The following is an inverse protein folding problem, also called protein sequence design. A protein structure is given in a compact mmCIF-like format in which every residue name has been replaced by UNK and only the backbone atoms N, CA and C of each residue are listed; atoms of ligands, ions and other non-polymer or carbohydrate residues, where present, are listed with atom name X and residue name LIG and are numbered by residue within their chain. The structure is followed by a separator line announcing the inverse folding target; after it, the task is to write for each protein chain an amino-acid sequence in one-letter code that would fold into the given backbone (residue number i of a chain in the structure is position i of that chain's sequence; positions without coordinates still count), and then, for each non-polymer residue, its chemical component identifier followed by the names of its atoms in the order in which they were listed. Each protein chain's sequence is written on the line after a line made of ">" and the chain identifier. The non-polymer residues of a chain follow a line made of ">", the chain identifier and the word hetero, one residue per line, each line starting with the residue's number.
data_IF_798863202945
#
_entry.id   IF_798863202945
#
_cell.length_a   1.000
_cell.length_b   1.000
_cell.length_c   1.000
_cell.angle_alpha   90.00
_cell.angle_beta   90.00
_cell.angle_gamma   90.00
#
_symmetry.space_group_name_H-M   'P 1'
#
loop_
_entity.id
_entity.type
_entity.pdbx_description
1 polymer ?
#
# COMPACT_ATOMS: atom_id res chain seq x y z
N UNK A 1 50.23 -47.14 -5.56
CA UNK A 1 50.24 -47.76 -3.97
C UNK A 1 50.85 -46.82 -3.07
N UNK A 2 50.07 -45.70 -3.12
CA UNK A 2 49.08 -46.45 -1.80
C UNK A 2 48.98 -45.84 -0.43
N UNK A 3 48.33 -45.02 0.06
CA UNK A 3 48.31 -44.78 1.43
C UNK A 3 49.22 -43.30 2.64
N UNK A 4 48.05 -42.04 2.05
CA UNK A 4 47.11 -41.84 3.54
C UNK A 4 47.97 -41.57 4.74
N UNK A 5 48.06 -40.69 5.28
CA UNK A 5 46.88 -39.66 6.19
C UNK A 5 47.93 -38.35 6.84
N UNK A 6 47.28 -37.00 7.06
CA UNK A 6 45.77 -36.78 7.07
C UNK A 6 46.14 -35.08 7.96
N UNK A 7 44.97 -34.20 6.95
CA UNK A 7 44.54 -32.86 7.77
C UNK A 7 43.36 -33.15 8.20
N UNK A 8 42.76 -33.42 8.74
CA UNK A 8 41.59 -32.67 9.60
C UNK A 8 41.71 -31.59 10.31
N UNK A 9 41.06 -30.48 9.99
CA UNK A 9 40.78 -29.10 11.34
C UNK A 9 39.36 -29.54 10.46
N UNK A 10 38.60 -29.18 12.11
CA UNK A 10 37.16 -29.33 11.72
C UNK A 10 36.64 -27.82 11.61
N UNK A 11 36.16 -27.30 10.89
CA UNK A 11 35.21 -26.02 10.78
C UNK A 11 34.85 -25.91 9.61
N UNK A 12 33.41 -26.50 8.94
CA UNK A 12 33.02 -26.12 7.68
C UNK A 12 32.58 -24.71 7.74
N UNK A 13 33.01 -23.58 7.63
CA UNK A 13 32.23 -22.03 7.47
C UNK A 13 32.99 -21.91 6.14
N UNK A 14 32.14 -21.84 4.99
CA UNK A 14 32.74 -20.84 3.75
C UNK A 14 33.44 -19.56 4.28
N UNK A 15 34.25 -19.14 4.02
CA UNK A 15 34.58 -17.49 4.17
C UNK A 15 34.24 -17.02 2.56
N UNK A 16 33.50 -15.71 3.18
CA UNK A 16 32.51 -15.01 2.31
C UNK A 16 33.93 -13.70 1.94
N UNK A 17 34.10 -13.18 0.74
CA UNK A 17 35.25 -12.41 0.84
C UNK A 17 34.99 -10.68 1.34
N UNK A 18 35.55 -10.19 1.70
CA UNK A 18 35.36 -9.18 2.20
C UNK A 18 35.05 -7.78 1.85
N UNK A 19 34.73 -7.65 0.06
CA UNK A 19 33.84 -6.85 -0.55
C UNK A 19 32.42 -6.70 0.33
N UNK A 20 31.80 -7.46 0.84
CA UNK A 20 30.10 -7.35 1.23
C UNK A 20 30.43 -7.19 3.09
N UNK A 21 31.07 -5.89 3.34
CA UNK A 21 30.61 -5.18 4.59
C UNK A 21 30.49 -3.56 3.92
N UNK A 22 29.60 -3.35 4.48
CA UNK A 22 28.71 -1.74 4.26
C UNK A 22 28.84 -1.39 5.99
N UNK A 23 29.10 -0.28 6.04
CA UNK A 23 29.28 0.32 7.23
C UNK A 23 27.97 0.54 8.24
N UNK A 24 27.70 -0.02 9.10
CA UNK A 24 26.84 0.20 10.28
C UNK A 24 26.29 1.77 10.42
N UNK A 25 25.39 2.49 10.23
CA UNK A 25 25.12 3.51 10.64
C UNK A 25 23.36 3.39 11.52
N UNK A 26 23.90 3.04 12.39
CA UNK A 26 22.46 3.17 13.59
C UNK A 26 22.23 4.66 13.82
N UNK A 27 20.73 4.62 13.50
CA UNK A 27 20.47 5.86 14.35
C UNK A 27 19.41 5.87 15.16
N UNK A 28 19.57 6.75 16.22
CA UNK A 28 19.11 6.42 17.76
C UNK A 28 17.53 6.03 18.77
N UNK A 29 17.63 4.87 18.55
CA UNK A 29 16.34 4.16 19.07
C UNK A 29 15.28 5.22 19.52
N UNK A 30 14.49 5.46 19.07
CA UNK A 30 13.14 5.66 19.73
C UNK A 30 12.50 4.98 20.47
N UNK A 31 12.08 5.39 21.69
CA UNK A 31 11.14 4.55 22.27
C UNK A 31 9.85 4.01 22.20
N UNK A 32 9.34 2.58 22.38
CA UNK A 32 7.99 2.11 21.87
C UNK A 32 7.05 3.03 23.06
N UNK A 33 6.37 3.88 22.51
CA UNK A 33 5.07 4.38 23.80
C UNK A 33 4.25 3.27 22.62
N UNK A 34 3.49 2.78 23.81
CA UNK A 34 2.30 2.31 23.39
C UNK A 34 1.18 3.08 23.67
N UNK A 35 0.06 3.91 22.73
CA UNK A 35 -1.19 3.96 23.01
C UNK A 35 -2.05 2.81 22.91
N UNK A 36 -2.87 2.23 23.39
CA UNK A 36 -3.76 1.31 23.61
C UNK A 36 -4.67 2.45 22.36
N UNK A 37 -4.86 2.59 21.36
CA UNK A 37 -5.52 3.11 20.33
C UNK A 37 -6.48 2.40 19.49
N UNK A 38 -7.81 2.39 19.00
CA UNK A 38 -9.07 1.34 19.17
C UNK A 38 -9.02 1.72 17.25
N UNK A 39 -10.03 0.84 17.14
CA UNK A 39 -10.21 0.53 15.61
C UNK A 39 -10.77 1.74 14.71
N UNK A 40 -10.63 1.88 13.47
CA UNK A 40 -11.40 2.85 12.74
C UNK A 40 -12.74 2.47 12.51
N UNK A 41 -13.12 4.03 13.18
CA UNK A 41 -14.83 4.06 12.67
C UNK A 41 -15.03 4.41 11.16
N UNK A 42 -15.95 3.70 10.42
CA UNK A 42 -15.58 4.70 8.95
C UNK A 42 -17.42 4.21 9.00
N UNK A 43 -17.87 5.41 7.98
CA UNK A 43 -19.00 5.54 7.30
C UNK A 43 -19.30 4.89 6.22
N UNK A 44 -21.04 4.30 6.71
CA UNK A 44 -21.59 3.62 5.42
C UNK A 44 -21.78 4.61 3.74
N UNK A 45 -21.64 4.13 2.96
CA UNK A 45 -21.88 4.63 1.89
C UNK A 45 -23.44 4.65 1.25
N UNK A 46 -23.94 5.74 1.37
CA UNK A 46 -25.63 5.41 1.09
C UNK A 46 -25.19 5.24 -0.89
N UNK A 47 -26.92 4.31 -1.63
CA UNK A 47 -26.59 4.27 -2.72
C UNK A 47 -26.63 6.04 -3.32
N UNK A 48 -26.16 6.35 -3.40
CA UNK A 48 -26.60 8.04 -4.66
C UNK A 48 -25.44 9.30 -4.03
N UNK A 49 -24.70 9.20 -3.32
CA UNK A 49 -23.92 10.47 -2.99
C UNK A 49 -23.17 11.13 -4.10
N UNK A 50 -23.68 12.06 -4.59
CA UNK A 50 -23.26 12.89 -5.51
C UNK A 50 -22.05 13.87 -5.88
N UNK A 51 -21.26 12.72 -5.96
CA UNK A 51 -19.75 14.04 -6.49
C UNK A 51 -19.95 14.83 -7.23
N UNK A 52 -19.91 15.93 -6.52
CA UNK A 52 -19.79 17.64 -7.30
C UNK A 52 -19.28 17.72 -8.48
N UNK A 53 -17.89 16.61 -8.59
CA UNK A 53 -17.29 16.41 -10.03
C UNK A 53 -16.75 15.18 -10.57
N UNK A 54 -17.17 14.66 -11.64
CA UNK A 54 -17.20 13.49 -11.82
C UNK A 54 -15.81 13.48 -12.34
N UNK A 55 -14.88 12.29 -11.81
CA UNK A 55 -13.89 12.11 -12.06
C UNK A 55 -14.00 11.66 -13.65
N UNK A 56 -13.10 11.61 -14.74
CA UNK A 56 -13.14 10.78 -16.10
C UNK A 56 -12.59 9.55 -15.59
N UNK A 57 -13.38 8.76 -15.76
CA UNK A 57 -13.56 7.71 -15.88
C UNK A 57 -12.74 7.04 -17.00
N UNK A 58 -12.17 5.43 -16.75
CA UNK A 58 -11.68 5.17 -18.30
C UNK A 58 -12.92 4.22 -18.94
N UNK A 59 -13.15 4.34 -20.10
CA UNK A 59 -14.13 3.20 -20.63
C UNK A 59 -13.74 1.65 -20.42
N UNK A 60 -12.08 1.44 -20.02
CA UNK A 60 -12.00 0.46 -19.77
C UNK A 60 -11.22 -0.02 -18.84
N UNK A 61 -10.43 -0.73 -17.96
CA UNK A 61 -9.61 -0.92 -17.12
C UNK A 61 -8.10 -1.26 -18.11
N UNK A 62 -7.62 -0.75 -17.43
CA UNK A 62 -6.06 -1.29 -18.14
C UNK A 62 -5.56 -2.64 -17.38
N UNK A 63 -4.77 -3.04 -18.27
CA UNK A 63 -4.35 -4.45 -17.91
C UNK A 63 -2.96 -4.73 -17.01
N UNK A 64 -3.49 -5.09 -15.84
CA UNK A 64 -1.95 -5.52 -15.19
C UNK A 64 -1.48 -7.06 -14.71
N UNK A 65 -0.60 -6.95 -14.62
CA UNK A 65 0.10 -8.12 -14.01
C UNK A 65 1.04 -7.79 -12.81
N UNK A 66 0.58 -8.86 -11.85
CA UNK A 66 1.47 -9.21 -10.49
C UNK A 66 2.92 -9.82 -10.88
N UNK A 67 3.84 -9.35 -11.65
CA UNK A 67 5.20 -10.25 -11.58
C UNK A 67 5.83 -10.82 -10.49
N UNK A 68 5.82 -10.23 -8.74
CA UNK A 68 6.48 -11.16 -8.32
C UNK A 68 6.20 -10.69 -7.12
N UNK A 69 5.89 -11.34 -6.24
CA UNK A 69 5.46 -10.83 -4.63
C UNK A 69 6.75 -11.00 -3.69
N UNK A 70 6.92 -10.48 -2.64
CA UNK A 70 7.80 -10.76 -1.45
C UNK A 70 7.48 -10.65 -0.43
N UNK A 71 7.42 -11.46 0.86
CA UNK A 71 7.36 -11.26 2.31
C UNK A 71 8.42 -10.36 2.68
N UNK A 72 7.66 -8.66 3.54
CA UNK A 72 8.60 -7.39 4.07
C UNK A 72 8.34 -8.15 5.61
N UNK A 73 9.49 -8.47 6.26
CA UNK A 73 9.47 -8.37 7.62
C UNK A 73 9.01 -7.36 8.28
N UNK A 74 8.32 -7.02 9.68
CA UNK A 74 7.86 -5.66 9.91
C UNK A 74 8.36 -5.71 11.68
N UNK A 75 8.79 -4.51 11.90
CA UNK A 75 9.31 -4.74 13.42
C UNK A 75 8.00 -4.80 14.38
N UNK A 76 6.79 -4.62 13.70
CA UNK A 76 5.54 -5.04 14.62
C UNK A 76 5.05 -6.54 14.97
N UNK A 77 6.32 -7.30 14.08
CA UNK A 77 5.16 -8.54 13.78
C UNK A 77 3.96 -8.69 12.55
N UNK A 78 3.56 -7.64 12.22
CA UNK A 78 2.50 -7.86 11.45
C UNK A 78 3.27 -8.52 9.89
N UNK A 79 2.73 -9.56 9.32
CA UNK A 79 2.92 -10.35 8.12
C UNK A 79 2.19 -9.20 6.90
N UNK A 80 3.55 -8.65 6.21
CA UNK A 80 3.40 -7.74 4.85
C UNK A 80 3.91 -8.32 3.54
N UNK A 81 3.07 -8.36 2.46
CA UNK A 81 3.85 -9.19 1.36
C UNK A 81 3.45 -7.61 0.27
N UNK A 82 4.80 -7.62 -0.23
CA UNK A 82 4.74 -5.98 -1.62
C UNK A 82 4.30 -7.04 -2.91
N UNK A 83 3.30 -6.15 -3.41
CA UNK A 83 3.53 -7.02 -4.64
C UNK A 83 3.30 -6.26 -5.76
N UNK A 84 4.46 -6.56 -6.94
CA UNK A 84 5.23 -5.43 -8.07
C UNK A 84 4.19 -5.82 -9.30
N UNK A 85 3.65 -4.84 -9.79
CA UNK A 85 2.65 -5.28 -11.08
C UNK A 85 3.33 -4.20 -12.12
N UNK A 86 3.25 -4.60 -13.02
CA UNK A 86 3.58 -4.35 -14.53
C UNK A 86 2.19 -3.41 -14.85
N UNK A 87 1.96 -2.81 -15.94
CA UNK A 87 0.34 -2.51 -16.57
C UNK A 87 0.68 -1.95 -17.97
N UNK A 88 -0.45 -2.07 -18.67
CA UNK A 88 -0.41 -1.21 -19.83
C UNK A 88 -0.83 -0.02 -20.27
N UNK A 89 -0.57 0.98 -19.38
CA UNK A 89 -0.48 2.54 -19.87
C UNK A 89 0.83 2.98 -19.73
N UNK A 90 1.43 2.79 -19.08
CA UNK A 90 2.70 3.34 -18.67
C UNK A 90 4.00 2.72 -18.54
N UNK A 91 5.10 2.75 -18.50
CA UNK A 91 6.41 1.70 -18.07
C UNK A 91 6.31 1.87 -17.08
N UNK A 92 5.99 1.94 -15.73
CA UNK A 92 6.36 2.32 -14.86
C UNK A 92 6.02 1.11 -13.61
N UNK A 93 6.56 0.65 -12.98
CA UNK A 93 5.92 -0.43 -11.86
C UNK A 93 5.42 0.12 -10.49
N UNK A 94 3.95 -0.27 -10.41
CA UNK A 94 3.10 0.02 -9.45
C UNK A 94 3.40 -0.85 -8.04
N UNK A 95 2.89 -0.89 -6.80
CA UNK A 95 3.18 -1.64 -5.78
C UNK A 95 1.99 -2.03 -5.25
N UNK A 96 1.37 -3.10 -5.01
CA UNK A 96 0.43 -3.29 -3.39
C UNK A 96 0.92 -3.78 -2.27
N UNK A 97 0.95 -3.63 -1.30
CA UNK A 97 1.26 -3.47 0.35
C UNK A 97 0.05 -4.11 0.64
N UNK A 98 0.20 -5.10 0.71
CA UNK A 98 -1.23 -6.35 1.30
C UNK A 98 -0.36 -6.74 3.32
N UNK A 99 -1.07 -6.81 3.54
CA UNK A 99 -1.66 -7.11 5.04
C UNK A 99 -1.92 -7.80 5.43
N UNK A 100 -1.31 -9.30 5.52
CA UNK A 100 -1.81 -10.68 6.05
C UNK A 100 -1.37 -11.26 4.86
N UNK A 101 -1.84 -12.31 4.34
CA UNK A 101 -1.66 -13.34 4.26
C UNK A 101 -2.28 -14.15 3.15
N UNK A 102 -4.04 -13.65 3.20
CA UNK A 102 -5.04 -14.22 2.66
C UNK A 102 -5.77 -13.82 1.36
N UNK A 103 -5.10 -12.24 1.26
CA UNK A 103 -5.13 -11.38 -0.11
C UNK A 103 -4.07 -11.95 -1.30
N UNK A 104 -4.91 -12.64 -2.41
CA UNK A 104 -3.95 -13.30 -3.19
C UNK A 104 -3.51 -12.39 -5.02
N UNK A 105 -2.99 -12.60 -5.46
CA UNK A 105 -2.68 -12.05 -6.83
C UNK A 105 -3.18 -13.58 -8.11
N UNK A 106 -4.16 -12.96 -8.79
CA UNK A 106 -4.93 -13.68 -10.32
C UNK A 106 -3.64 -14.36 -11.08
N UNK A 107 -3.56 -12.98 -11.15
CA UNK A 107 -2.03 -13.15 -12.12
C UNK A 107 -0.50 -13.37 -11.57
N UNK A 108 -0.48 -13.12 -10.73
CA UNK A 108 1.00 -13.98 -9.70
C UNK A 108 0.39 -15.10 -9.82
N UNK A 109 -0.96 -15.94 -9.45
CA UNK A 109 -0.91 -17.72 -9.26
C UNK A 109 -1.14 -18.33 -10.25
N UNK A 110 -1.53 -17.73 -11.49
CA UNK A 110 -1.69 -17.95 -13.06
C UNK A 110 -0.19 -19.16 -13.18
N UNK A 111 -0.30 -20.35 -13.69
CA UNK A 111 0.81 -20.92 -14.25
C UNK A 111 1.04 -20.22 -15.48
N UNK A 112 2.63 -20.14 -15.71
CA UNK A 112 3.49 -19.82 -16.89
C UNK A 112 3.72 -20.43 -17.88
N UNK A 113 3.77 -20.82 -18.98
CA UNK A 113 4.24 -21.36 -20.19
C UNK A 113 5.73 -21.94 -19.50
N UNK A 114 6.12 -23.23 -19.68
CA UNK A 114 7.68 -23.29 -18.99
C UNK A 114 7.87 -22.79 -17.95
N UNK A 115 7.10 -22.52 -16.73
CA UNK A 115 7.85 -22.50 -15.67
C UNK A 115 7.91 -23.72 -14.86
N UNK A 116 9.27 -23.39 -14.00
CA UNK A 116 9.31 -24.70 -12.82
C UNK A 116 8.67 -24.54 -12.06
N UNK A 117 8.61 -25.39 -10.84
CA UNK A 117 8.64 -25.11 -9.34
C UNK A 117 9.32 -23.61 -8.76
N UNK A 118 10.41 -23.53 -9.45
CA UNK A 118 11.55 -22.83 -8.33
C UNK A 118 11.37 -21.83 -8.97
N UNK A 119 10.89 -21.81 -10.15
CA UNK A 119 10.49 -19.87 -10.75
C UNK A 119 9.77 -19.35 -10.34
N UNK A 120 8.10 -20.46 -9.95
CA UNK A 120 7.48 -20.10 -9.26
C UNK A 120 7.48 -19.78 -8.00
N UNK A 121 8.59 -20.36 -6.94
CA UNK A 121 8.53 -19.72 -5.90
C UNK A 121 9.72 -18.55 -5.90
N UNK A 122 10.35 -18.24 -6.36
CA UNK A 122 11.59 -16.96 -6.43
C UNK A 122 10.47 -16.10 -7.20
N UNK A 123 9.65 -16.07 -8.31
CA UNK A 123 8.83 -14.97 -8.39
C UNK A 123 7.46 -14.84 -7.00
N UNK A 124 7.45 -15.70 -5.98
CA UNK A 124 6.67 -15.57 -5.07
C UNK A 124 4.99 -16.01 -5.04
N UNK A 125 4.88 -16.56 -5.84
CA UNK A 125 3.89 -17.71 -6.34
C UNK A 125 3.11 -18.85 -5.51
N UNK A 126 3.58 -18.55 -4.29
CA UNK A 126 3.56 -20.39 -3.24
C UNK A 126 2.35 -19.55 -2.35
N UNK A 127 2.29 -20.83 -1.38
CA UNK A 127 1.49 -20.40 -0.43
C UNK A 127 2.16 -20.97 1.21
N UNK A 128 1.87 -20.29 2.40
CA UNK A 128 2.60 -20.89 3.71
C UNK A 128 4.09 -19.73 3.44
N UNK A 129 4.90 -20.28 4.05
CA UNK A 129 6.56 -19.35 4.18
C UNK A 129 7.50 -20.85 3.21
N UNK A 130 8.28 -19.79 3.23
CA UNK A 130 9.31 -20.23 1.90
C UNK A 130 10.53 -21.04 3.16
N UNK A 131 11.21 -22.16 3.18
CA UNK A 131 12.02 -22.54 3.78
C UNK A 131 13.04 -23.16 3.03
N UNK A 132 14.50 -23.33 3.68
CA UNK A 132 15.86 -24.35 3.05
C UNK A 132 15.31 -25.46 2.28
N UNK A 133 15.23 -26.10 1.31
CA UNK A 133 14.81 -27.64 0.55
C UNK A 133 13.75 -27.35 0.55
N UNK A 134 12.53 -26.62 0.50
CA UNK A 134 11.56 -26.18 -0.29
C UNK A 134 11.21 -26.67 -2.15
N UNK A 135 10.17 -27.84 -2.23
CA UNK A 135 9.98 -28.26 -3.30
C UNK A 135 8.58 -28.14 -4.19
N UNK A 136 7.44 -27.44 -3.40
CA UNK A 136 6.52 -27.06 -4.10
C UNK A 136 6.07 -25.93 -3.59
N UNK A 137 5.17 -25.09 -4.40
CA UNK A 137 5.05 -24.05 -4.36
C UNK A 137 3.27 -23.80 -3.61
N UNK A 138 2.80 -25.13 -3.93
CA UNK A 138 0.97 -24.71 -3.55
C UNK A 138 0.66 -25.15 -2.49
N UNK A 139 1.40 -25.97 -1.55
CA UNK A 139 0.97 -26.03 -0.36
C UNK A 139 2.20 -25.88 1.00
N UNK A 140 1.63 -25.69 2.08
CA UNK A 140 2.74 -25.66 2.83
C UNK A 140 3.05 -26.86 3.77
N UNK A 141 4.38 -27.39 3.35
CA UNK A 141 5.16 -28.53 3.58
C UNK A 141 5.65 -28.32 4.55
N UNK A 142 5.95 -27.44 4.99
CA UNK A 142 6.49 -27.32 6.52
C UNK A 142 6.37 -27.96 7.19
N UNK A 143 7.97 -28.63 8.61
CA UNK A 143 7.57 -29.41 9.61
C UNK A 143 6.88 -28.89 10.59
N UNK A 144 6.46 -29.82 11.18
CA UNK A 144 4.61 -29.38 12.11
C UNK A 144 5.35 -28.43 12.94
N UNK A 145 7.17 -28.66 13.75
CA UNK A 145 7.56 -27.72 14.32
C UNK A 145 8.17 -26.35 14.07
N UNK A 146 7.76 -26.09 12.67
CA UNK A 146 7.37 -24.69 12.27
C UNK A 146 6.36 -23.70 11.86
N UNK A 147 5.08 -24.40 12.33
CA UNK A 147 4.00 -23.73 11.88
C UNK A 147 4.05 -23.27 12.95
N UNK A 148 3.48 -21.59 12.52
CA UNK A 148 3.11 -20.41 13.99
C UNK A 148 1.31 -21.11 14.25
N UNK A 149 1.37 -21.19 15.60
CA UNK A 149 -0.10 -21.66 16.48
C UNK A 149 -1.33 -21.31 15.62
N UNK A 150 -1.64 -20.07 14.50
CA UNK A 150 -2.15 -19.36 14.51
C UNK A 150 -2.60 -20.00 12.70
N UNK A 151 -1.88 -21.18 12.06
CA UNK A 151 -1.87 -21.32 11.06
C UNK A 151 -3.09 -23.09 11.02
N UNK A 152 -3.51 -23.43 11.88
CA UNK A 152 -4.67 -24.70 12.09
C UNK A 152 -5.81 -24.60 11.51
N UNK A 153 -5.96 -23.72 10.26
CA UNK A 153 -7.52 -23.86 9.78
C UNK A 153 -7.01 -24.17 8.50
N UNK A 154 -7.56 -25.23 8.40
CA UNK A 154 -7.79 -25.80 6.70
C UNK A 154 -8.91 -25.01 5.87
N UNK A 155 -9.05 -24.04 5.31
CA UNK A 155 -9.80 -23.46 4.50
C UNK A 155 -9.65 -24.25 2.88
N UNK A 156 -10.59 -24.71 2.43
CA UNK A 156 -10.78 -25.21 0.98
C UNK A 156 -11.29 -23.56 0.94
N UNK A 157 -11.00 -23.81 -0.64
CA UNK A 157 -12.07 -22.16 -1.27
C UNK A 157 -13.18 -23.21 -1.82
N UNK A 158 -13.88 -22.83 -1.00
CA UNK A 158 -15.64 -22.81 -1.84
C UNK A 158 -16.33 -21.55 -1.55
N UNK A 159 -16.47 -21.28 -3.05
CA UNK A 159 -16.96 -19.95 -2.87
C UNK A 159 -18.66 -19.72 -2.16
N UNK A 160 -19.18 -19.62 -1.40
CA UNK A 160 -20.17 -19.15 -0.63
C UNK A 160 -20.72 -17.94 -0.83
N UNK A 161 -21.76 -17.10 -1.03
CA UNK A 161 -22.00 -16.16 -1.36
C UNK A 161 -22.21 -15.56 0.08
N UNK A 162 -21.81 -14.27 0.55
CA UNK A 162 -21.72 -13.87 1.64
C UNK A 162 -23.31 -13.43 2.00
N UNK A 163 -23.98 -13.66 3.70
CA UNK A 163 -25.00 -13.07 3.76
C UNK A 163 -24.58 -12.10 4.92
N UNK A 164 -25.41 -11.30 5.53
CA UNK A 164 -25.47 -9.83 5.91
C UNK A 164 -24.51 -9.78 7.02
N UNK A 165 -23.98 -10.92 7.89
CA UNK A 165 -22.60 -10.57 8.61
C UNK A 165 -21.68 -10.35 8.08
N UNK A 166 -21.37 -9.82 6.75
CA UNK A 166 -20.11 -10.22 5.97
C UNK A 166 -19.36 -8.34 5.84
N UNK A 167 -20.13 -7.38 6.32
CA UNK A 167 -20.04 -5.84 6.45
C UNK A 167 -18.23 -6.00 6.90
N UNK A 168 -18.29 -6.60 7.77
CA UNK A 168 -16.83 -6.68 8.59
C UNK A 168 -15.87 -7.62 8.47
N UNK A 169 -15.75 -8.45 6.98
CA UNK A 169 -14.74 -9.03 6.22
C UNK A 169 -14.56 -8.87 5.12
N UNK A 170 -14.90 -7.11 4.44
CA UNK A 170 -14.17 -6.53 3.92
C UNK A 170 -13.01 -6.05 4.25
N UNK A 171 -11.80 -6.24 3.33
CA UNK A 171 -10.57 -5.41 3.75
C UNK A 171 -10.37 -4.12 3.48
N UNK A 172 -9.83 -3.32 4.29
CA UNK A 172 -9.26 -1.90 4.38
C UNK A 172 -8.32 -2.05 2.83
N UNK A 173 -8.82 -0.66 2.15
CA UNK A 173 -8.31 -0.31 1.29
C UNK A 173 -7.61 1.01 1.42
N UNK A 174 -6.34 1.20 0.74
CA UNK A 174 -6.27 2.34 0.77
C UNK A 174 -5.19 2.99 -0.66
N UNK A 175 -6.05 3.66 -1.62
CA UNK A 175 -5.21 3.97 -2.88
C UNK A 175 -4.25 5.22 -2.92
N UNK A 176 -3.15 5.13 -2.11
CA UNK A 176 -1.80 6.07 -2.37
C UNK A 176 -1.53 6.16 -3.31
N UNK A 177 -1.07 8.05 -3.99
CA UNK A 177 -0.47 8.12 -4.91
C UNK A 177 0.87 8.87 -3.92
N UNK A 178 2.51 8.10 -4.50
CA UNK A 178 3.28 8.59 -4.23
C UNK A 178 3.69 9.68 -3.88
N UNK A 179 4.58 10.29 -3.03
CA UNK A 179 4.96 11.57 -2.53
C UNK A 179 5.99 11.11 -1.73
N UNK A 180 6.98 11.14 -2.47
CA UNK A 180 8.58 11.29 -2.06
C UNK A 180 8.66 12.02 -0.81
N UNK A 181 8.63 13.45 -1.22
CA UNK A 181 8.34 14.55 -0.07
C UNK A 181 8.43 14.39 1.56
N UNK A 182 6.91 13.62 1.13
CA UNK A 182 6.47 13.19 2.85
C UNK A 182 6.40 12.06 3.04
N UNK A 183 6.56 10.81 2.69
CA UNK A 183 6.83 10.22 2.82
C UNK A 183 8.52 9.37 3.22
N UNK A 184 9.12 9.69 2.71
CA UNK A 184 11.16 9.78 2.67
C UNK A 184 11.46 10.96 3.28
N UNK A 185 11.28 12.03 3.28
CA UNK A 185 11.61 13.26 3.41
C UNK A 185 11.63 13.81 4.41
N UNK A 186 10.47 13.16 5.23
CA UNK A 186 9.69 13.96 6.45
C UNK A 186 9.09 15.32 6.30
N UNK A 187 8.63 15.70 4.80
CA UNK A 187 7.99 17.40 4.59
C UNK A 187 6.99 17.36 5.46
N UNK A 188 6.96 18.95 6.12
CA UNK A 188 5.55 19.45 6.68
C UNK A 188 5.01 20.24 6.07
N UNK A 189 4.93 19.86 4.32
CA UNK A 189 4.06 20.59 3.44
C UNK A 189 3.07 19.78 3.00
N UNK A 190 2.92 18.41 3.63
CA UNK A 190 2.30 17.91 3.41
C UNK A 190 1.90 16.40 4.43
N UNK A 191 0.39 15.96 4.16
CA UNK A 191 0.02 14.71 5.40
C UNK A 191 1.00 13.62 4.39
N UNK A 192 1.21 13.68 3.65
CA UNK A 192 0.94 12.11 2.98
C UNK A 192 1.98 11.16 3.34
N UNK A 193 3.19 11.39 4.30
CA UNK A 193 3.53 10.06 5.16
C UNK A 193 2.82 9.87 6.22
N UNK A 194 2.22 10.46 6.59
CA UNK A 194 1.15 10.28 7.84
C UNK A 194 0.11 9.89 7.62
N UNK A 195 -0.59 10.46 6.44
CA UNK A 195 -1.93 8.75 5.70
C UNK A 195 -1.02 7.97 5.49
N UNK A 196 -0.37 7.48 4.60
CA UNK A 196 0.35 5.82 4.27
C UNK A 196 0.79 5.08 6.03
N UNK A 197 1.53 5.79 7.28
CA UNK A 197 1.85 5.22 8.16
C UNK A 197 0.35 5.10 8.99
N UNK A 198 -0.80 5.95 8.62
CA UNK A 198 -2.10 5.75 9.39
C UNK A 198 -2.53 3.85 8.79
N UNK A 199 -2.64 4.05 7.55
CA UNK A 199 -3.49 3.29 6.63
C UNK A 199 -2.43 2.14 7.26
N UNK A 200 -1.11 1.77 6.78
CA UNK A 200 -0.59 0.98 7.33
C UNK A 200 -0.86 0.21 8.86
N UNK A 201 -0.91 1.18 9.69
CA UNK A 201 -1.04 1.08 10.95
C UNK A 201 -2.91 0.23 11.44
N UNK A 202 -3.61 0.75 10.38
CA UNK A 202 -5.27 0.79 10.53
C UNK A 202 -5.06 -0.83 9.86
N UNK A 203 -4.79 -0.86 8.96
CA UNK A 203 -4.56 -2.94 8.06
C UNK A 203 -3.83 -3.51 9.25
N UNK A 204 -2.54 -2.91 9.73
CA UNK A 204 -2.04 -4.11 10.82
C UNK A 204 -3.33 -4.92 11.94
N UNK A 205 -4.30 -3.87 12.30
CA UNK A 205 -4.97 -4.24 13.09
C UNK A 205 -6.56 -4.56 13.20
N UNK A 206 -6.90 -4.61 11.90
CA UNK A 206 -7.87 -4.95 11.01
C UNK A 206 -7.49 -6.36 11.04
N UNK A 207 -8.48 -7.31 11.42
CA UNK A 207 -8.63 -8.82 11.51
C UNK A 207 -8.61 -9.58 9.73
N UNK A 208 -9.25 -8.40 9.27
CA UNK A 208 -9.70 -8.62 7.87
C UNK A 208 -8.44 -8.31 6.92
N UNK A 209 -7.32 -7.93 7.29
CA UNK A 209 -5.81 -7.08 6.75
C UNK A 209 -6.23 -6.04 5.86
N UNK A 210 -5.33 -6.21 4.88
CA UNK A 210 -6.00 -4.55 4.11
C UNK A 210 -4.46 -4.48 2.92
N UNK A 211 -4.60 -3.35 2.07
CA UNK A 211 -4.17 -3.14 0.68
C UNK A 211 -3.81 -2.03 0.69
N UNK A 212 -2.39 -1.53 1.15
CA UNK A 212 -1.80 -0.03 -0.07
C UNK A 212 -1.80 -0.46 -1.34
N UNK A 213 -2.69 -0.11 -2.35
CA UNK A 213 -2.52 0.54 -3.96
C UNK A 213 -1.38 1.76 -3.78
N UNK A 214 -0.28 1.03 -4.08
CA UNK A 214 1.00 2.53 -4.03
C UNK A 214 0.99 2.57 -5.46
N UNK A 215 0.58 4.19 -6.18
CA UNK A 215 0.51 3.87 -7.33
C UNK A 215 1.63 5.29 -7.00
N UNK A 216 2.59 5.06 -8.52
CA UNK A 216 4.11 5.55 -8.56
C UNK A 216 3.92 6.96 -9.72
N UNK A 217 2.35 8.01 -9.57
CA UNK A 217 2.74 8.87 -9.77
C UNK A 217 2.52 10.30 -9.06
N UNK A 218 3.78 10.58 -8.76
CA UNK A 218 4.46 11.55 -8.07
C UNK A 218 4.06 13.25 -8.18
N UNK A 219 3.76 13.54 -7.88
CA UNK A 219 3.11 15.29 -8.25
C UNK A 219 1.80 15.35 -8.81
N UNK A 220 1.03 14.25 -8.35
CA UNK A 220 -0.52 13.99 -9.53
C UNK A 220 -0.12 14.71 -10.62
N UNK A 221 1.03 13.12 -10.52
CA UNK A 221 1.30 12.68 -12.37
C UNK A 221 2.33 13.67 -12.87
N UNK A 222 2.49 14.54 -12.48
CA UNK A 222 3.56 15.68 -13.17
C UNK A 222 5.03 15.52 -13.14
N UNK A 223 5.54 14.48 -12.21
CA UNK A 223 6.11 13.67 -11.55
C UNK A 223 7.20 14.79 -10.27
N UNK A 224 8.28 14.67 -9.42
CA UNK A 224 9.07 15.01 -8.79
C UNK A 224 9.62 16.30 -8.95
N UNK A 225 10.51 16.59 -10.24
CA UNK A 225 10.71 17.37 -10.93
C UNK A 225 10.33 18.82 -10.67
N UNK A 226 9.06 18.07 -11.48
CA UNK A 226 8.02 19.48 -11.75
C UNK A 226 7.29 20.00 -10.18
N UNK A 227 6.92 18.96 -9.51
CA UNK A 227 6.71 19.41 -8.21
C UNK A 227 7.72 20.50 -7.23
N UNK A 228 8.71 20.00 -7.37
CA UNK A 228 10.36 20.51 -6.93
C UNK A 228 9.92 22.23 -7.73
N UNK A 229 10.06 22.55 -8.62
CA UNK A 229 9.72 23.81 -9.33
C UNK A 229 8.15 24.17 -8.70
N UNK A 230 7.29 23.74 -8.94
CA UNK A 230 6.34 24.07 -8.13
C UNK A 230 6.43 24.66 -6.46
N UNK A 231 7.40 23.63 -5.73
CA UNK A 231 7.39 24.37 -4.68
C UNK A 231 8.10 25.76 -4.36
N UNK A 232 9.11 25.43 -5.26
CA UNK A 232 10.04 26.65 -5.43
C UNK A 232 9.12 28.01 -5.77
N UNK A 233 8.27 27.92 -6.51
CA UNK A 233 7.18 29.20 -6.95
C UNK A 233 6.57 29.69 -6.02
N UNK A 234 6.20 28.96 -5.24
CA UNK A 234 5.37 28.98 -3.53
C UNK A 234 6.07 29.64 -2.91
N UNK A 235 7.42 29.52 -2.58
CA UNK A 235 8.22 29.82 -1.73
C UNK A 235 8.67 31.25 -2.21
N UNK A 236 8.56 31.04 -3.62
CA UNK A 236 8.90 33.06 -4.36
C UNK A 236 7.23 33.76 -4.02
N UNK A 237 6.04 32.98 -3.59
CA UNK A 237 5.15 33.97 -3.17
C UNK A 237 4.15 34.20 -3.69
N UNK A 238 4.13 32.47 -5.07
CA UNK A 238 3.19 32.44 -5.66
C UNK A 238 1.61 31.52 -4.86
N UNK A 239 0.91 31.50 -5.07
CA UNK A 239 -0.53 30.82 -4.15
C UNK A 239 0.15 29.01 -5.44
N UNK A 240 -0.65 28.52 -5.03
CA UNK A 240 -0.84 26.71 -5.80
C UNK A 240 -1.24 26.55 -6.78
N UNK A 241 -2.39 28.05 -7.34
CA UNK A 241 -3.14 27.63 -8.78
C UNK A 241 -2.26 28.65 -9.54
N UNK A 242 -1.31 29.54 -9.22
CA UNK A 242 -0.67 30.49 -9.81
C UNK A 242 0.78 29.56 -10.22
N UNK A 243 0.91 29.02 -9.15
CA UNK A 243 2.45 28.27 -9.16
C UNK A 243 2.15 26.83 -10.62
N UNK A 244 1.11 26.52 -10.50
CA UNK A 244 0.87 25.19 -11.33
C UNK A 244 0.25 25.98 -12.67
N UNK A 245 -0.07 26.93 -13.25
CA UNK A 245 -0.68 27.74 -14.03
C UNK A 245 1.09 28.49 -15.12
N UNK A 246 1.82 28.91 -13.85
CA UNK A 246 3.34 29.49 -14.79
C UNK A 246 3.95 27.81 -15.17
N UNK A 247 4.05 26.80 -14.47
CA UNK A 247 4.09 26.05 -15.17
C UNK A 247 3.44 24.97 -16.47
N UNK A 248 2.32 25.53 -16.45
CA UNK A 248 1.82 25.12 -17.42
C UNK A 248 1.16 23.74 -17.19
N UNK A 249 0.92 23.27 -15.79
CA UNK A 249 0.44 21.72 -15.27
C UNK A 249 -0.84 21.69 -15.16
N UNK A 250 -1.48 20.57 -15.16
CA UNK A 250 -2.65 19.83 -14.99
C UNK A 250 -2.96 19.82 -13.52
N UNK A 251 -4.11 20.52 -13.57
CA UNK A 251 -4.55 20.07 -12.15
C UNK A 251 -4.78 19.42 -10.99
N UNK A 252 -4.67 18.04 -11.58
CA UNK A 252 -4.78 16.68 -11.62
C UNK A 252 -4.33 16.13 -12.67
N UNK A 253 -3.60 15.00 -13.05
CA UNK A 253 -3.23 14.17 -14.29
C UNK A 253 -3.70 12.80 -13.76
N UNK A 254 -4.14 12.37 -12.79
CA UNK A 254 -3.81 10.75 -12.13
C UNK A 254 -4.76 10.24 -13.06
N UNK A 255 -4.39 9.24 -12.98
CA UNK A 255 -5.70 7.52 -13.43
C UNK A 255 -5.64 6.86 -12.25
N UNK A 256 -7.10 6.57 -11.90
CA UNK A 256 -7.28 5.65 -10.49
C UNK A 256 -7.83 3.84 -11.11
N UNK A 257 -7.98 4.28 -12.86
CA UNK A 257 -8.13 3.00 -13.16
C UNK A 257 -7.13 1.72 -13.12
N UNK A 258 -5.54 2.06 -12.84
CA UNK A 258 -4.70 1.37 -12.59
C UNK A 258 -5.24 0.35 -11.43
N UNK A 259 -5.51 1.78 -10.34
CA UNK A 259 -6.00 0.75 -8.69
C UNK A 259 -7.11 0.17 -8.83
N UNK A 260 -7.93 0.12 -9.69
CA UNK A 260 -9.13 -0.32 -9.89
C UNK A 260 -8.90 -1.75 -10.52
N UNK A 261 -8.21 -2.06 -11.48
CA UNK A 261 -7.47 -2.78 -12.28
C UNK A 261 -6.55 -4.06 -11.02
N UNK A 262 -5.60 -2.93 -10.73
CA UNK A 262 -5.25 -3.93 -9.07
C UNK A 262 -5.91 -4.74 -8.30
N UNK A 263 -6.75 -4.30 -7.82
CA UNK A 263 -7.66 -4.62 -6.60
C UNK A 263 -8.30 -5.90 -7.06
N UNK A 264 -8.96 -5.47 -8.59
CA UNK A 264 -9.71 -6.47 -9.24
C UNK A 264 -8.63 -8.21 -9.72
N UNK A 265 -7.18 -7.79 -9.53
CA UNK A 265 -6.29 -8.42 -10.09
C UNK A 265 -6.00 -9.66 -8.27
N UNK A 266 -6.29 -8.87 -7.31
CA UNK A 266 -6.05 -8.99 -6.02
C UNK A 266 -7.45 -9.65 -5.51
N UNK A 267 -8.20 -10.29 -6.47
CA UNK A 267 -9.40 -10.17 -6.34
C UNK A 267 -10.37 -10.13 -5.10
N UNK A 268 -10.41 -8.56 -5.12
CA UNK A 268 -10.91 -7.12 -4.13
C UNK A 268 -12.43 -6.68 -4.35
N UNK A 269 -13.31 -7.71 -4.62
CA UNK A 269 -14.72 -6.74 -4.99
C UNK A 269 -15.38 -5.72 -4.01
N UNK A 270 -15.59 -6.74 -2.89
CA UNK A 270 -16.64 -5.32 -1.71
C UNK A 270 -14.97 -4.52 -0.67
N UNK A 271 -14.94 -3.65 -0.46
CA UNK A 271 -13.60 -2.97 -0.12
C UNK A 271 -14.13 -1.71 0.86
N UNK A 272 -13.56 -1.25 2.14
CA UNK A 272 -13.74 -0.36 3.06
C UNK A 272 -12.66 0.60 2.65
N UNK A 273 -12.46 1.47 2.35
CA UNK A 273 -11.96 2.76 1.77
C UNK A 273 -10.96 3.44 2.52
N UNK A 274 -10.05 4.21 2.21
CA UNK A 274 -9.78 4.83 3.28
C UNK A 274 -9.26 5.80 2.59
N UNK A 275 -10.12 7.03 2.56
CA UNK A 275 -10.37 8.49 1.91
C UNK A 275 -10.89 9.36 2.14
N UNK A 276 -10.52 10.25 2.03
CA UNK A 276 -11.39 11.95 2.54
C UNK A 276 -11.63 12.11 0.91
N UNK A 277 -11.31 11.86 0.02
CA UNK A 277 -11.84 12.79 -1.51
C UNK A 277 -12.74 11.75 -1.86
N UNK A 278 -14.29 12.34 -2.01
CA UNK A 278 -15.35 11.84 -2.63
C UNK A 278 -14.93 11.24 -4.00
N UNK A 279 -13.91 11.36 -4.94
CA UNK A 279 -13.67 11.88 -6.15
C UNK A 279 -13.14 10.18 -6.26
N UNK A 280 -12.23 9.74 -5.17
CA UNK A 280 -11.39 8.60 -5.31
C UNK A 280 -12.48 7.45 -5.20
N UNK A 281 -13.47 7.73 -4.76
CA UNK A 281 -14.65 6.57 -4.20
C UNK A 281 -15.33 6.50 -5.36
N UNK A 282 -15.90 7.45 -5.97
CA UNK A 282 -16.51 6.58 -7.26
C UNK A 282 -15.29 6.47 -8.35
N UNK A 283 -14.20 6.72 -8.09
CA UNK A 283 -13.01 6.51 -9.37
C UNK A 283 -12.39 4.83 -9.36
N UNK A 284 -12.50 4.66 -8.11
CA UNK A 284 -11.90 3.53 -7.27
C UNK A 284 -12.76 1.99 -7.51
N UNK A 285 -14.18 2.54 -7.81
CA UNK A 285 -15.10 1.54 -7.89
C UNK A 285 -15.43 0.95 -9.60
N UNK A 286 -14.72 2.22 -10.72
CA UNK A 286 -14.21 1.58 -11.90
C UNK A 286 -15.92 1.65 -12.85
N UNK A 287 -15.35 1.51 -13.95
CA UNK A 287 -16.60 2.12 -15.38
C UNK A 287 -17.92 0.79 -15.08
N UNK A 288 -17.29 -0.10 -14.51
CA UNK A 288 -18.21 -1.91 -14.49
C UNK A 288 -18.81 -1.79 -13.15
N UNK A 289 -18.35 -0.77 -11.81
CA UNK A 289 -18.01 -1.50 -10.52
C UNK A 289 -17.68 -2.15 -10.48
N UNK A 290 -15.95 -3.13 -10.77
CA UNK A 290 -15.42 -3.66 -10.55
C UNK A 290 -15.42 -3.86 -9.11
N UNK A 291 -15.18 -2.63 -8.47
CA UNK A 291 -14.76 -3.13 -7.10
C UNK A 291 -16.12 -1.96 -6.44
N UNK A 292 -16.72 -2.57 -5.38
CA UNK A 292 -17.96 -1.67 -4.71
C UNK A 292 -17.12 -1.25 -3.21
N UNK A 293 -17.43 -0.03 -3.44
CA UNK A 293 -17.13 0.67 -1.52
C UNK A 293 -18.24 0.58 -0.45
N UNK A 294 -18.02 -0.40 0.11
CA UNK A 294 -19.13 -0.71 1.06
C UNK A 294 -19.04 0.18 1.84
N UNK A 295 -17.46 0.87 2.82
CA UNK A 295 -17.67 1.67 4.00
C UNK A 295 -16.63 2.65 3.39
N UNK A 296 -16.73 4.13 3.88
CA UNK A 296 -16.06 5.39 3.87
C UNK A 296 -15.45 5.17 5.01
N UNK A 297 -14.11 4.50 4.95
CA UNK A 297 -13.28 5.46 6.39
C UNK A 297 -12.31 6.30 6.26
N UNK A 298 -12.89 7.40 7.23
CA UNK A 298 -11.61 8.93 7.25
C UNK A 298 -10.31 8.77 7.67
N UNK A 299 -9.45 9.31 6.70
CA UNK A 299 -8.01 9.76 7.20
C UNK A 299 -8.08 10.98 8.09
N UNK A 300 -8.39 11.03 9.16
CA UNK A 300 -8.55 12.50 9.97
C UNK A 300 -6.65 12.66 10.28
N UNK A 301 -6.10 13.71 9.72
CA UNK A 301 -5.15 14.15 10.54
C UNK A 301 -5.07 13.55 12.15
N UNK A 302 -3.66 13.05 12.52
CA UNK A 302 -3.58 12.61 13.69
C UNK A 302 -3.35 13.87 14.81
N UNK A 303 -3.07 14.87 14.53
CA UNK A 303 -2.66 16.37 15.35
C UNK A 303 -4.83 16.94 15.51
N UNK A 304 -5.28 16.38 14.69
CA UNK A 304 -6.52 16.53 14.39
C UNK A 304 -7.46 16.05 16.03
N UNK A 305 -6.64 14.99 15.76
CA UNK A 305 -7.32 13.97 16.90
C UNK A 305 -7.12 14.11 18.41
N UNK A 306 -5.79 15.09 18.73
CA UNK A 306 -5.71 15.62 19.90
C UNK A 306 -4.28 13.95 19.86
N UNK A 307 -3.92 13.46 19.17
CA UNK A 307 -2.90 12.03 19.11
C UNK A 307 -1.53 12.26 18.75
N UNK A 308 -0.80 12.65 19.65
CA UNK A 308 1.03 12.41 19.13
C UNK A 308 1.26 12.07 17.99
N UNK A 309 2.09 12.84 17.70
CA UNK A 309 3.26 12.40 15.97
C UNK A 309 2.46 12.82 14.82
N UNK A 310 1.50 13.71 15.22
CA UNK A 310 0.74 14.23 13.49
C UNK A 310 1.89 15.48 13.02
N UNK A 311 1.65 15.49 12.00
CA UNK A 311 2.44 16.43 11.29
C UNK A 311 1.79 17.96 11.38
N UNK A 312 2.14 18.89 11.81
CA UNK A 312 1.99 20.29 12.18
C UNK A 312 2.76 21.39 11.82
N UNK A 313 1.98 22.54 11.25
CA UNK A 313 2.74 23.42 11.06
C UNK A 313 2.28 24.28 9.75
N UNK A 314 2.60 25.50 9.81
CA UNK A 314 1.68 26.79 8.85
C UNK A 314 1.33 25.86 7.18
N UNK A 315 2.56 25.08 6.53
CA UNK A 315 2.07 24.34 5.31
C UNK A 315 1.26 23.54 5.16
N UNK A 316 1.51 22.75 6.12
CA UNK A 316 0.49 21.77 6.67
C UNK A 316 -1.13 21.80 6.47
N UNK A 317 -1.08 23.57 6.90
CA UNK A 317 -2.37 23.91 7.52
C UNK A 317 -3.05 23.84 6.22
N UNK A 318 -2.44 25.09 5.51
CA UNK A 318 -2.67 25.68 4.46
C UNK A 318 -3.15 24.80 3.10
N UNK A 319 -2.32 23.53 3.04
CA UNK A 319 -2.51 22.63 2.33
C UNK A 319 -3.98 22.05 2.38
N UNK A 320 -4.08 21.31 3.71
CA UNK A 320 -5.07 21.07 4.27
C UNK A 320 -6.35 22.18 4.29
N UNK A 321 -6.14 23.49 4.25
CA UNK A 321 -7.58 24.14 3.96
C UNK A 321 -7.31 24.14 2.81
N UNK A 322 -7.04 23.63 1.49
CA UNK A 322 -7.17 23.88 -0.07
C UNK A 322 -7.52 22.99 -0.19
N UNK A 323 -7.41 21.60 0.35
CA UNK A 323 -8.04 20.59 -0.29
C UNK A 323 -9.21 20.64 0.40
N UNK A 324 -9.63 20.84 1.65
CA UNK A 324 -11.37 20.78 2.01
C UNK A 324 -12.00 22.19 1.16
N UNK A 325 -11.54 23.69 1.01
CA UNK A 325 -12.19 24.48 0.31
C UNK A 325 -12.53 24.20 -1.35
N UNK A 326 -11.18 24.05 -1.50
CA UNK A 326 -10.75 24.27 -3.41
C UNK A 326 -11.17 22.58 -3.84
N UNK A 327 -10.83 21.84 -3.31
CA UNK A 327 -11.05 20.37 -3.47
C UNK A 327 -11.90 19.49 -2.65
N UNK A 328 -12.88 20.20 -2.10
CA UNK A 328 -14.14 19.27 -1.66
C UNK A 328 -13.91 18.18 -1.04
N UNK A 329 -12.84 18.06 0.39
CA UNK A 329 -12.64 16.98 0.35
C UNK A 329 -13.72 16.64 1.71
N UNK A 330 -13.67 15.68 2.37
CA UNK A 330 -15.06 15.28 3.35
C UNK A 330 -14.36 15.25 4.70
N UNK A 331 -13.56 16.55 5.21
CA UNK A 331 -12.91 16.87 6.30
C UNK A 331 -13.61 18.17 6.92
N UNK A 332 -14.03 18.13 7.99
CA UNK A 332 -14.26 19.35 8.89
C UNK A 332 -13.02 19.83 9.80
N UNK A 333 -11.98 21.04 9.40
CA UNK A 333 -11.52 21.85 9.88
C UNK A 333 -11.38 21.91 11.39
N UNK A 334 -10.96 21.66 12.53
CA UNK A 334 -10.84 21.65 14.02
C UNK A 334 -11.21 23.02 14.68
N UNK A 335 -12.39 23.49 15.67
CA UNK A 335 -12.92 24.69 15.82
C UNK A 335 -11.82 25.63 16.58
N UNK A 336 -11.60 26.29 16.23
CA UNK A 336 -10.72 28.02 16.23
C UNK A 336 -9.47 27.88 15.43
N UNK A 337 -9.33 27.55 14.12
CA UNK A 337 -8.51 27.66 13.61
C UNK A 337 -8.63 28.67 12.24
N UNK A 338 -9.24 29.50 12.57
CA UNK A 338 -9.55 30.73 10.92
C UNK A 338 -8.34 31.67 10.88
#
# INVERSE_FOLDING_TARGET
>A
MSRSESLLTEDGTASVPPSCLSPAFTPPATTPGTPVLGAAKGVPIEEGATATRHPKLLKELPEVNCIVRARIPTTTGTEIFLHLYQNSIDNKEHLAIVFGNTIRSTSLDAPRPGESEMDRMIRGAYTGRLFPGRTTSRYDDSPAISRPASAASNHHPTSTPLTTAARNSAPLVRIHSECYTGETAWSARCDCGEQLDEAARLMALDPAGGVVVYLRQEGRGIGLGEKLKAYNLQDLGNDTVQANLILRHPADARSYGLATAILKDLGLRDIRLLTNNPDKIAAVEGPGRECKVVERVPMIPLAWKNMKGGVTGKEVGEYLRTKITQMGHLLSMPAGTE
#
